data_IF_402232981743
#
_entry.id   IF_402232981743
#
_cell.length_a   1.000
_cell.length_b   1.000
_cell.length_c   1.000
_cell.angle_alpha   90.00
_cell.angle_beta   90.00
_cell.angle_gamma   90.00
#
_symmetry.space_group_name_H-M   'P 1'
#
loop_
_entity.id
_entity.type
_entity.pdbx_description
1 polymer ?
#
# COMPACT_ATOMS: atom_id res chain seq x y z
N UNK A 1 11.18 52.23 -37.05
CA UNK A 1 10.02 51.24 -36.58
C UNK A 1 10.93 49.89 -37.51
N UNK A 2 11.87 49.71 -37.79
CA UNK A 2 12.39 48.23 -37.60
C UNK A 2 13.25 48.08 -36.48
N UNK A 3 13.68 48.84 -35.06
CA UNK A 3 14.40 48.82 -34.28
C UNK A 3 13.13 48.15 -33.14
N UNK A 4 11.72 48.33 -32.77
CA UNK A 4 11.07 47.99 -32.32
C UNK A 4 10.36 46.67 -32.36
N UNK A 5 10.44 46.29 -33.92
CA UNK A 5 9.95 44.90 -34.20
C UNK A 5 11.47 43.88 -34.07
N UNK A 6 12.54 44.22 -34.53
CA UNK A 6 13.42 43.42 -33.75
C UNK A 6 13.65 43.35 -31.87
N UNK A 7 13.26 43.83 -31.20
CA UNK A 7 13.93 44.00 -29.75
C UNK A 7 12.26 43.12 -29.08
N UNK A 8 11.17 43.61 -29.81
CA UNK A 8 9.90 42.94 -29.59
C UNK A 8 9.98 41.34 -29.60
N UNK A 9 10.82 40.84 -31.14
CA UNK A 9 10.49 39.64 -31.40
C UNK A 9 11.51 38.90 -30.53
N UNK A 10 12.75 39.62 -29.94
CA UNK A 10 14.11 38.79 -29.08
C UNK A 10 13.61 39.16 -27.60
N UNK A 11 12.72 40.02 -27.16
CA UNK A 11 12.40 39.55 -26.10
C UNK A 11 10.91 38.46 -25.83
N UNK A 12 10.27 38.13 -26.88
CA UNK A 12 9.16 37.37 -27.08
C UNK A 12 10.44 35.82 -26.83
N UNK A 13 11.47 35.63 -28.10
CA UNK A 13 11.65 34.58 -28.04
C UNK A 13 12.59 34.02 -26.68
N UNK A 14 12.94 34.97 -26.17
CA UNK A 14 13.61 34.80 -24.70
C UNK A 14 12.53 34.63 -23.48
N UNK A 15 11.09 35.13 -23.40
CA UNK A 15 10.54 34.72 -22.51
C UNK A 15 9.94 33.57 -22.98
N UNK A 16 9.75 32.50 -24.22
CA UNK A 16 9.41 31.66 -24.74
C UNK A 16 10.46 30.65 -24.45
N UNK A 17 11.99 30.86 -23.94
CA UNK A 17 12.81 29.90 -24.11
C UNK A 17 12.85 29.88 -22.08
N UNK A 18 12.57 31.33 -21.68
CA UNK A 18 12.27 30.82 -20.17
C UNK A 18 10.94 29.93 -19.82
N UNK A 19 10.10 30.19 -20.19
CA UNK A 19 9.11 29.33 -19.69
C UNK A 19 9.36 27.39 -20.27
N UNK A 20 9.85 27.48 -21.61
CA UNK A 20 10.16 26.04 -21.67
C UNK A 20 10.64 25.30 -20.54
N UNK A 21 12.13 26.07 -20.83
CA UNK A 21 13.47 25.37 -19.33
C UNK A 21 12.33 25.30 -18.24
N UNK A 22 11.51 26.65 -17.68
CA UNK A 22 10.58 26.43 -16.42
C UNK A 22 9.92 24.87 -16.49
N UNK A 23 9.33 24.81 -17.83
CA UNK A 23 8.04 23.59 -18.16
C UNK A 23 8.99 22.72 -17.49
N UNK A 24 10.22 22.25 -18.44
CA UNK A 24 11.04 21.15 -18.46
C UNK A 24 11.54 20.66 -16.95
N UNK A 25 12.30 21.81 -16.57
CA UNK A 25 12.38 21.58 -14.88
C UNK A 25 11.00 21.10 -13.89
N UNK A 26 10.06 21.53 -13.85
CA UNK A 26 8.85 21.14 -13.03
C UNK A 26 8.25 20.07 -13.67
N UNK A 27 8.66 19.72 -15.07
CA UNK A 27 8.30 18.33 -15.11
C UNK A 27 9.34 17.42 -14.74
N UNK A 28 10.49 17.32 -14.85
CA UNK A 28 11.59 16.65 -14.47
C UNK A 28 11.44 16.40 -12.77
N UNK A 29 11.20 17.47 -12.01
CA UNK A 29 11.31 17.44 -10.51
C UNK A 29 9.79 16.57 -10.31
N UNK A 30 8.84 16.69 -10.99
CA UNK A 30 7.74 15.73 -10.73
C UNK A 30 7.97 14.23 -10.98
N UNK A 31 8.22 13.82 -12.23
CA UNK A 31 8.70 12.87 -12.46
C UNK A 31 9.64 12.23 -11.61
N UNK A 32 10.34 12.74 -11.06
CA UNK A 32 11.35 12.12 -9.98
C UNK A 32 10.63 11.72 -8.51
N UNK A 33 9.92 13.03 -8.29
CA UNK A 33 8.94 12.48 -7.43
C UNK A 33 7.99 11.34 -6.61
N UNK A 34 7.33 11.46 -7.89
CA UNK A 34 6.18 10.27 -8.35
C UNK A 34 7.49 8.88 -8.49
N UNK A 35 8.05 8.75 -8.60
CA UNK A 35 8.98 7.71 -8.75
C UNK A 35 9.62 6.93 -7.46
N UNK A 36 10.12 8.29 -6.87
CA UNK A 36 10.21 8.24 -5.41
C UNK A 36 9.11 7.57 -4.34
N UNK A 37 8.28 8.31 -4.66
CA UNK A 37 7.22 8.18 -3.56
C UNK A 37 6.25 6.47 -3.92
N UNK A 38 6.26 6.11 -5.29
CA UNK A 38 6.28 4.55 -5.63
C UNK A 38 6.94 3.57 -5.44
N UNK A 39 8.50 3.78 -5.39
CA UNK A 39 9.37 2.93 -4.78
C UNK A 39 9.00 2.67 -2.94
N UNK A 40 9.17 4.14 -2.48
CA UNK A 40 9.12 4.25 -1.36
C UNK A 40 7.39 2.93 -0.38
N UNK A 41 6.62 2.99 -1.44
CA UNK A 41 4.97 2.54 -1.68
C UNK A 41 5.59 1.14 -1.57
N UNK A 42 6.26 0.70 -2.02
CA UNK A 42 6.53 -1.03 -3.20
C UNK A 42 7.42 -1.39 -1.65
N UNK A 43 8.09 -0.78 -1.48
CA UNK A 43 8.87 -0.97 0.40
C UNK A 43 8.88 -1.36 1.05
N UNK A 44 7.32 -0.59 1.23
CA UNK A 44 6.38 -0.45 2.71
C UNK A 44 5.97 -1.58 2.49
N UNK A 45 4.81 -1.72 1.22
CA UNK A 45 4.06 -2.83 0.77
C UNK A 45 4.76 -4.36 1.29
N UNK A 46 6.27 -4.42 0.57
CA UNK A 46 6.73 -5.55 0.63
C UNK A 46 7.15 -5.96 2.43
N UNK A 47 7.11 -5.33 2.79
CA UNK A 47 7.95 -5.11 4.26
C UNK A 47 6.97 -5.82 4.84
N UNK A 48 5.81 -5.10 4.78
CA UNK A 48 4.53 -4.92 5.41
C UNK A 48 3.97 -6.86 5.41
N UNK A 49 3.84 -7.32 4.14
CA UNK A 49 3.22 -8.25 3.73
C UNK A 49 4.32 -9.72 4.17
N UNK A 50 5.78 -9.12 4.03
CA UNK A 50 6.63 -9.97 4.40
C UNK A 50 6.75 -10.42 6.27
N UNK A 51 6.18 -9.70 6.59
CA UNK A 51 6.55 -9.39 8.22
C UNK A 51 4.88 -9.88 8.68
N UNK A 52 3.97 -9.56 7.61
CA UNK A 52 2.39 -10.64 8.22
C UNK A 52 2.50 -12.37 7.96
N UNK A 53 3.29 -12.58 6.95
CA UNK A 53 3.61 -13.78 6.58
C UNK A 53 4.63 -14.32 7.45
N UNK A 54 5.85 -13.52 8.13
CA UNK A 54 6.72 -14.21 8.77
C UNK A 54 5.38 -14.42 10.57
N UNK A 55 4.84 -13.93 10.90
CA UNK A 55 3.63 -13.79 12.07
C UNK A 55 3.01 -14.46 12.04
N UNK A 56 2.62 -15.19 10.30
CA UNK A 56 1.36 -16.14 10.48
C UNK A 56 1.84 -17.68 10.32
N UNK A 57 3.52 -17.69 10.24
CA UNK A 57 4.18 -18.29 10.45
C UNK A 57 4.49 -18.74 11.64
N UNK A 58 5.07 -17.62 12.34
CA UNK A 58 4.84 -18.06 13.76
C UNK A 58 3.68 -18.72 14.89
N UNK A 59 2.48 -18.65 14.33
CA UNK A 59 1.57 -19.34 14.85
C UNK A 59 1.23 -20.54 14.31
N UNK A 60 2.04 -20.91 13.49
CA UNK A 60 1.76 -22.25 12.24
C UNK A 60 2.54 -23.44 12.70
N UNK A 61 2.19 -24.52 13.26
CA UNK A 61 2.08 -25.64 13.74
C UNK A 61 3.94 -26.30 13.39
N UNK A 62 4.69 -26.70 14.35
CA UNK A 62 6.46 -26.85 13.49
C UNK A 62 5.82 -28.36 12.54
N UNK A 63 4.87 -28.74 12.89
CA UNK A 63 4.74 -29.78 11.92
C UNK A 63 3.24 -30.50 11.80
N UNK A 64 2.73 -31.10 10.48
CA UNK A 64 1.21 -31.23 10.25
C UNK A 64 1.42 -32.84 9.92
N UNK A 65 0.62 -33.43 10.58
CA UNK A 65 0.55 -34.51 9.95
C UNK A 65 -0.13 -35.29 8.25
N UNK A 66 -0.83 -33.89 8.04
CA UNK A 66 -1.15 -34.56 6.65
C UNK A 66 -0.50 -34.17 5.88
N UNK A 67 0.10 -34.79 4.94
CA UNK A 67 1.32 -34.72 3.51
C UNK A 67 1.13 -33.36 2.87
N UNK A 68 -0.07 -33.21 2.31
CA UNK A 68 -0.47 -31.70 1.45
C UNK A 68 -0.10 -30.61 2.50
N UNK A 69 -0.67 -30.50 3.34
CA UNK A 69 -0.85 -29.80 4.36
C UNK A 69 0.92 -29.18 4.92
N UNK A 70 1.30 -30.38 5.34
CA UNK A 70 2.79 -30.27 5.67
C UNK A 70 4.21 -29.65 3.97
N UNK A 71 3.20 -30.07 2.75
CA UNK A 71 4.28 -29.36 1.68
C UNK A 71 3.69 -27.86 1.56
N UNK A 72 2.41 -27.76 1.73
CA UNK A 72 1.96 -26.11 1.67
C UNK A 72 2.22 -25.09 2.73
N UNK A 73 3.04 -25.70 3.77
CA UNK A 73 3.69 -25.26 5.34
C UNK A 73 5.34 -25.25 4.33
N UNK A 74 5.79 -26.14 4.22
CA UNK A 74 7.32 -25.83 3.82
C UNK A 74 7.26 -24.81 2.91
N UNK A 75 6.46 -25.39 1.72
CA UNK A 75 6.64 -23.88 0.47
C UNK A 75 6.21 -22.34 1.21
N UNK A 76 5.70 -22.17 2.01
CA UNK A 76 5.34 -20.89 3.02
C UNK A 76 6.80 -20.63 3.64
N UNK A 77 7.04 -21.09 4.01
CA UNK A 77 8.30 -21.01 5.14
C UNK A 77 9.77 -20.58 3.90
N UNK A 78 9.92 -21.49 2.62
CA UNK A 78 10.81 -21.14 1.74
C UNK A 78 10.66 -20.18 1.06
N UNK A 79 9.04 -19.65 0.80
CA UNK A 79 9.14 -17.81 0.16
C UNK A 79 9.07 -17.09 0.64
N UNK A 80 8.94 -17.06 1.98
CA UNK A 80 9.39 -16.60 3.72
C UNK A 80 11.00 -16.23 3.83
N UNK A 81 11.45 -17.18 3.65
CA UNK A 81 12.85 -17.02 3.61
C UNK A 81 13.31 -16.33 2.17
N UNK A 82 12.89 -16.55 1.36
CA UNK A 82 13.22 -16.26 -0.28
C UNK A 82 12.84 -14.49 -0.31
N UNK A 83 11.66 -13.80 0.14
CA UNK A 83 11.28 -12.88 0.71
C UNK A 83 12.43 -11.95 1.41
N UNK A 84 12.28 -12.27 3.00
CA UNK A 84 13.43 -11.85 3.86
C UNK A 84 14.65 -11.70 3.05
N UNK A 85 15.37 -12.47 2.28
CA UNK A 85 17.03 -12.81 1.91
C UNK A 85 16.57 -11.81 0.56
N UNK A 86 15.69 -11.77 -0.46
CA UNK A 86 15.48 -10.37 -1.52
C UNK A 86 15.69 -8.90 -0.97
N UNK A 87 14.40 -8.90 0.14
CA UNK A 87 14.38 -7.83 1.11
C UNK A 87 15.68 -6.92 1.06
N UNK A 88 16.61 -7.38 1.60
CA UNK A 88 17.46 -7.17 2.18
C UNK A 88 18.24 -6.51 0.69
N UNK A 89 17.88 -7.07 -0.12
CA UNK A 89 19.10 -6.49 -1.12
C UNK A 89 18.40 -5.81 -2.55
N UNK A 90 17.20 -5.35 -2.03
CA UNK A 90 16.05 -5.07 -3.06
C UNK A 90 16.46 -3.62 -3.26
N UNK A 91 16.61 -2.86 -4.29
CA UNK A 91 16.91 -1.59 -4.90
C UNK A 91 16.21 -1.00 -5.49
N UNK A 92 15.22 -1.75 -6.39
CA UNK A 92 14.08 -1.19 -7.85
C UNK A 92 12.82 -1.73 -7.04
N UNK A 93 11.72 -0.91 -7.74
CA UNK A 93 10.01 -0.88 -7.24
C UNK A 93 9.88 -2.35 -8.05
N UNK A 94 10.38 -2.86 -8.97
CA UNK A 94 9.75 -3.80 -9.64
C UNK A 94 10.78 -5.39 -8.15
N UNK A 95 11.79 -5.49 -7.40
CA UNK A 95 12.07 -6.38 -7.24
C UNK A 95 11.28 -6.15 -5.78
N UNK A 96 10.82 -5.14 -5.12
CA UNK A 96 10.04 -5.00 -3.88
C UNK A 96 8.34 -5.87 -4.31
N UNK A 97 8.08 -5.56 -5.46
CA UNK A 97 6.83 -6.19 -6.00
C UNK A 97 7.02 -7.46 -6.22
N UNK A 98 8.09 -8.15 -6.39
CA UNK A 98 8.30 -9.18 -6.85
C UNK A 98 8.34 -9.91 -5.25
N UNK A 99 8.77 -9.44 -4.65
CA UNK A 99 9.02 -9.71 -2.72
C UNK A 99 7.75 -9.89 -2.42
N UNK A 100 7.18 -9.08 -2.63
CA UNK A 100 5.20 -9.05 -1.99
C UNK A 100 4.51 -9.99 -2.78
N UNK A 101 5.01 -10.55 -3.89
CA UNK A 101 4.21 -11.60 -4.91
C UNK A 101 4.65 -12.82 -4.09
N UNK A 102 5.83 -13.00 -3.53
CA UNK A 102 6.67 -14.10 -2.64
C UNK A 102 5.71 -14.62 -1.66
N UNK A 103 5.46 -13.32 -0.50
CA UNK A 103 5.04 -13.20 0.69
C UNK A 103 3.44 -13.46 0.52
N UNK A 104 2.67 -13.08 -0.76
CA UNK A 104 1.65 -13.18 -1.17
C UNK A 104 0.81 -14.71 -1.09
N UNK A 105 2.30 -15.24 -2.14
CA UNK A 105 2.27 -16.86 -2.23
C UNK A 105 2.24 -17.87 -1.11
N UNK A 106 3.50 -16.79 -0.17
CA UNK A 106 3.48 -18.05 1.15
C UNK A 106 1.94 -17.83 2.25
N UNK A 107 1.36 -16.66 1.83
CA UNK A 107 0.04 -16.82 2.97
C UNK A 107 -0.62 -17.35 2.22
N UNK A 108 -0.80 -17.67 0.45
CA UNK A 108 -1.83 -18.70 0.09
C UNK A 108 -1.66 -19.80 0.47
N UNK A 109 -0.56 -20.36 0.61
CA UNK A 109 0.08 -21.75 0.85
C UNK A 109 -0.75 -22.45 2.48
N UNK A 110 -0.18 -20.81 3.27
CA UNK A 110 -0.91 -20.97 4.60
C UNK A 110 -2.26 -21.17 4.63
N UNK A 111 -2.91 -20.91 3.98
CA UNK A 111 -4.67 -20.78 3.43
C UNK A 111 -4.94 -22.20 3.26
N UNK A 112 -3.72 -22.86 2.07
CA UNK A 112 -4.24 -24.22 1.51
C UNK A 112 -3.89 -25.01 2.79
N UNK A 113 -2.96 -25.08 3.61
CA UNK A 113 -2.46 -25.73 4.80
C UNK A 113 -3.80 -25.94 6.18
N UNK A 114 -4.76 -24.86 6.52
CA UNK A 114 -5.62 -24.02 7.33
C UNK A 114 -6.51 -24.91 6.57
N UNK A 115 -7.15 -24.86 5.46
CA UNK A 115 -7.90 -25.25 5.03
C UNK A 115 -7.89 -27.05 4.77
N UNK A 116 -7.12 -27.43 4.47
CA UNK A 116 -6.88 -28.98 4.72
C UNK A 116 -7.08 -29.58 6.47
N UNK A 117 -6.48 -28.47 6.83
CA UNK A 117 -6.50 -28.91 8.72
C UNK A 117 -7.84 -28.33 9.23
N UNK A 118 -9.01 -28.09 8.41
CA UNK A 118 -10.61 -27.81 8.84
C UNK A 118 -10.88 -26.26 9.62
N UNK A 119 -9.53 -25.78 9.58
CA UNK A 119 -9.22 -24.05 10.13
C UNK A 119 -9.84 -23.38 9.17
N UNK A 120 -10.10 -22.36 9.77
CA UNK A 120 -10.09 -20.65 8.83
C UNK A 120 -9.47 -20.38 8.58
N UNK A 121 -9.42 -19.49 6.98
CA UNK A 121 -8.69 -18.75 6.18
C UNK A 121 -7.92 -17.79 7.09
N UNK A 122 -6.50 -18.03 7.14
CA UNK A 122 -5.94 -16.32 8.27
C UNK A 122 -6.48 -14.77 7.29
N UNK A 123 -5.93 -14.06 7.96
CA UNK A 123 -5.90 -12.44 7.22
C UNK A 123 -5.00 -12.67 5.88
N UNK A 124 -5.71 -12.25 5.06
CA UNK A 124 -6.03 -12.03 3.86
C UNK A 124 -4.72 -10.62 3.17
N UNK A 125 -4.18 -9.80 4.11
CA UNK A 125 -3.60 -8.87 3.97
C UNK A 125 -3.21 -7.70 5.12
N UNK A 126 -1.84 -7.26 5.28
CA UNK A 126 -1.51 -6.42 6.31
C UNK A 126 -2.68 -5.42 6.71
N UNK A 127 -2.67 -4.98 8.15
CA UNK A 127 -3.93 -4.12 8.62
C UNK A 127 -3.28 -2.35 8.02
N UNK A 128 -3.97 -1.98 7.05
CA UNK A 128 -3.45 -0.64 6.73
C UNK A 128 -3.24 0.04 8.62
N UNK A 129 -1.88 0.85 8.24
CA UNK A 129 -1.49 1.12 9.65
C UNK A 129 -2.68 2.60 10.11
N UNK A 130 -3.35 2.92 8.69
CA UNK A 130 -4.67 4.42 8.96
C UNK A 130 -5.81 3.31 9.02
N UNK A 131 -5.87 2.09 9.44
CA UNK A 131 -7.36 1.56 9.62
C UNK A 131 -7.77 1.73 11.04
N UNK A 132 -6.62 2.53 12.05
CA UNK A 132 -7.35 2.63 13.41
C UNK A 132 -7.90 4.04 13.61
N UNK A 133 -7.70 4.71 12.34
CA UNK A 133 -8.43 6.06 12.13
C UNK A 133 -9.91 6.01 11.70
N UNK A 134 -10.11 5.05 10.69
CA UNK A 134 -11.65 4.52 9.89
C UNK A 134 -12.38 4.21 10.41
N UNK A 135 -11.99 3.43 11.85
CA UNK A 135 -13.48 3.40 12.41
C UNK A 135 -14.22 4.35 13.12
N UNK A 136 -14.01 5.56 13.27
CA UNK A 136 -14.59 6.78 14.28
C UNK A 136 -15.23 7.59 13.14
N UNK A 137 -15.74 7.45 11.55
CA UNK A 137 -15.76 8.63 11.01
C UNK A 137 -17.41 7.70 9.97
N UNK A 138 -17.83 6.53 11.04
CA UNK A 138 -19.49 6.11 10.19
C UNK A 138 -19.96 5.14 11.31
N UNK A 139 -20.78 6.06 12.16
CA UNK A 139 -21.71 5.85 13.13
C UNK A 139 -21.88 7.57 13.60
N UNK A 140 -22.21 7.78 13.45
CA UNK A 140 -23.66 8.35 13.30
C UNK A 140 -24.88 8.35 12.06
N UNK A 141 -25.00 7.33 11.70
CA UNK A 141 -26.54 7.40 10.66
C UNK A 141 -27.82 7.87 11.41
N UNK A 142 -28.70 8.66 11.04
CA UNK A 142 -30.15 8.39 10.95
C UNK A 142 -30.88 8.17 12.23
N UNK A 143 -31.06 9.06 13.34
CA UNK A 143 -31.93 9.22 14.12
C UNK A 143 -32.96 9.93 13.45
N UNK A 144 -33.88 9.94 12.51
CA UNK A 144 -35.30 10.34 12.29
C UNK A 144 -35.97 9.71 13.13
N UNK A 145 -37.07 10.56 13.73
CA UNK A 145 -38.45 10.18 14.15
C UNK A 145 -38.51 10.13 15.66
N UNK A 146 -38.29 11.88 16.20
CA UNK A 146 -39.52 11.66 17.78
C UNK A 146 -39.81 13.05 17.55
N UNK A 147 -41.05 13.06 17.63
CA UNK A 147 -41.74 14.53 17.68
C UNK A 147 -41.59 15.00 19.14
N UNK A 148 -41.01 16.23 18.79
CA UNK A 148 -40.73 16.81 19.83
C UNK A 148 -41.68 18.47 19.70
N UNK A 149 -43.06 18.52 20.50
CA UNK A 149 -43.85 19.63 20.27
C UNK A 149 -43.14 20.91 21.38
N UNK A 150 -43.89 22.36 20.68
CA UNK A 150 -43.41 23.12 21.70
C UNK A 150 -43.61 23.24 22.66
N UNK A 151 -42.41 23.31 24.03
CA UNK A 151 -42.54 23.68 25.06
C UNK A 151 -43.38 24.01 25.99
N UNK A 152 -43.28 22.98 27.01
CA UNK A 152 -43.70 23.57 28.50
C UNK A 152 -43.00 22.47 29.43
N UNK A 153 -42.40 22.43 30.14
CA UNK A 153 -41.80 23.40 31.48
C UNK A 153 -42.40 22.96 33.12
N UNK A 154 -41.23 22.97 33.45
CA UNK A 154 -40.80 22.36 34.67
C UNK A 154 -40.51 21.20 35.25
N UNK A 155 -39.28 20.99 36.67
CA UNK A 155 -39.00 19.57 36.69
C UNK A 155 -39.89 19.43 38.13
N UNK A 156 -40.18 18.33 38.48
CA UNK A 156 -39.76 17.17 39.83
C UNK A 156 -39.27 16.02 39.61
#
# INVERSE_FOLDING_TARGET
MKDAIETSAIAFITIVAIVLVFAAVLGLRSAIETRRRRKARARTDAEAWTELLGNQLHIAPASVGDTEAAAALDRARKLHYNAVAKLKTAKKTKQFERIRTYALAGLHNLNIMRRRLGKAPGPQGPIPFNAATAKTSKRDDNTRDAATGPSTGLPF
#
